data_IF_195873603190
#
_entry.id   IF_195873603190
#
_cell.length_a   1.000
_cell.length_b   1.000
_cell.length_c   1.000
_cell.angle_alpha   90.00
_cell.angle_beta   90.00
_cell.angle_gamma   90.00
#
_symmetry.space_group_name_H-M   'P 1'
#
loop_
_entity.id
_entity.type
_entity.pdbx_description
1 polymer ?
#
# COMPACT_ATOMS: atom_id res chain seq x y z
N UNK A 1 2.99 -13.94 2.42
CA UNK A 1 2.41 -14.65 3.19
C UNK A 1 1.55 -14.18 4.59
N UNK A 2 0.48 -14.54 4.77
CA UNK A 2 -0.13 -14.06 6.22
C UNK A 2 -0.08 -14.68 7.38
N UNK A 3 -0.05 -13.96 8.66
CA UNK A 3 -0.05 -14.65 9.80
C UNK A 3 -1.07 -13.53 11.23
N UNK A 4 -2.70 -14.36 10.54
CA UNK A 4 -3.44 -13.09 10.81
C UNK A 4 -3.60 -11.93 10.13
N UNK A 5 -3.13 -11.07 10.58
CA UNK A 5 -3.17 -9.89 10.00
C UNK A 5 -1.26 -9.22 9.75
N UNK A 6 -0.68 -10.08 10.43
CA UNK A 6 0.68 -9.70 10.22
C UNK A 6 0.89 -10.06 8.36
N UNK A 7 1.81 -9.32 7.72
CA UNK A 7 2.53 -9.63 6.37
C UNK A 7 3.59 -10.07 6.36
N UNK A 8 4.24 -11.56 6.24
CA UNK A 8 5.46 -11.99 5.69
C UNK A 8 5.56 -11.61 3.87
N UNK A 9 6.62 -11.06 4.24
CA UNK A 9 7.38 -10.28 2.76
C UNK A 9 8.86 -11.15 2.70
N UNK A 10 8.92 -11.48 1.11
CA UNK A 10 10.55 -11.75 0.97
C UNK A 10 10.82 -10.96 0.61
N UNK A 11 11.98 -10.54 0.46
CA UNK A 11 12.29 -9.80 -1.17
C UNK A 11 13.12 -10.67 -2.25
N UNK A 12 12.22 -10.32 -3.52
CA UNK A 12 12.40 -11.74 -4.92
C UNK A 12 14.02 -10.74 -5.11
N UNK A 13 14.25 -10.67 -5.04
CA UNK A 13 16.19 -9.43 -5.42
C UNK A 13 15.62 -9.42 -6.96
N UNK A 14 14.61 -9.24 -7.26
CA UNK A 14 14.12 -8.82 -8.76
C UNK A 14 12.63 -8.57 -8.99
N UNK A 15 12.31 -7.76 -10.47
CA UNK A 15 10.84 -7.53 -10.87
C UNK A 15 10.04 -8.34 -10.82
N UNK A 16 8.89 -8.42 -10.09
CA UNK A 16 7.85 -9.30 -10.38
C UNK A 16 7.10 -8.35 -11.75
N UNK A 17 7.01 -8.90 -12.86
CA UNK A 17 5.82 -8.29 -13.62
C UNK A 17 4.38 -8.35 -13.32
N UNK A 18 3.29 -7.06 -13.24
CA UNK A 18 2.43 -7.18 -12.62
C UNK A 18 2.31 -7.18 -11.10
N UNK A 19 2.83 -7.62 -10.57
CA UNK A 19 3.04 -7.44 -8.98
C UNK A 19 2.39 -6.30 -8.16
N UNK A 20 2.88 -5.23 -8.62
CA UNK A 20 2.82 -3.66 -8.46
C UNK A 20 2.56 -3.04 -9.04
N UNK A 21 1.59 -3.25 -10.15
CA UNK A 21 0.88 -2.40 -11.05
C UNK A 21 -0.29 -1.54 -10.84
N UNK A 22 -0.97 -0.61 -11.57
CA UNK A 22 -2.06 0.31 -11.32
C UNK A 22 -3.30 -0.91 -11.40
N UNK A 23 -3.48 -2.14 -12.39
CA UNK A 23 -4.39 -3.02 -12.14
C UNK A 23 -4.05 -3.76 -10.51
N UNK A 24 -3.04 -4.28 -10.03
CA UNK A 24 -3.17 -4.53 -8.74
C UNK A 24 -3.52 -3.46 -7.98
N UNK A 25 -3.29 -2.48 -8.04
CA UNK A 25 -3.81 -1.24 -7.06
C UNK A 25 -5.68 -1.22 -6.81
N UNK A 26 -5.93 -0.98 -8.06
CA UNK A 26 -7.39 -1.16 -8.17
C UNK A 26 -7.96 -2.70 -8.30
N UNK A 27 -7.55 -3.62 -8.19
CA UNK A 27 -7.64 -4.79 -7.61
C UNK A 27 -7.83 -4.73 -6.09
N UNK A 28 -6.64 -4.67 -5.31
CA UNK A 28 -7.19 -4.90 -3.78
C UNK A 28 -7.41 -3.23 -2.85
N UNK A 29 -7.93 -2.48 -3.75
CA UNK A 29 -8.72 -1.68 -3.29
C UNK A 29 -10.14 -2.46 -2.79
N UNK A 30 -10.74 -2.72 -4.02
CA UNK A 30 -12.24 -2.98 -3.85
C UNK A 30 -12.64 -4.59 -3.37
N UNK A 31 -11.25 -5.11 -2.67
CA UNK A 31 -11.56 -6.61 -1.67
C UNK A 31 -10.80 -6.25 -0.49
N UNK A 32 -11.61 -6.89 1.13
CA UNK A 32 -11.40 -7.30 2.31
C UNK A 32 -9.83 -8.07 2.02
N UNK A 33 -9.44 -8.01 3.60
CA UNK A 33 -8.02 -8.65 3.87
C UNK A 33 -8.87 -10.20 3.90
N UNK A 34 -7.68 -10.91 2.88
CA UNK A 34 -8.49 -12.41 2.91
C UNK A 34 -9.13 -12.62 1.90
N UNK A 35 -9.64 -11.97 1.19
CA UNK A 35 -10.52 -12.51 0.12
C UNK A 35 -9.28 -12.82 -1.48
N UNK A 36 -8.00 -11.63 -1.19
CA UNK A 36 -7.28 -11.89 -2.29
C UNK A 36 -5.90 -12.64 -1.35
N UNK A 37 -4.92 -13.14 -2.37
CA UNK A 37 -3.20 -13.15 -2.04
C UNK A 37 -3.04 -12.64 -0.67
N UNK A 38 -2.05 -12.82 -0.08
CA UNK A 38 -1.28 -12.20 0.56
C UNK A 38 -0.70 -11.29 -0.03
N UNK A 39 -0.60 -9.91 0.51
CA UNK A 39 0.29 -8.54 -0.76
C UNK A 39 -0.27 -7.63 0.03
N UNK A 40 0.87 -6.23 0.17
CA UNK A 40 1.12 -4.99 1.23
C UNK A 40 -0.13 -4.36 0.80
N UNK A 41 -0.55 -4.47 -0.41
CA UNK A 41 -1.59 -3.66 -0.59
C UNK A 41 -2.74 -3.83 -0.11
N UNK A 42 -3.39 -5.55 0.42
CA UNK A 42 -3.89 -5.59 1.05
C UNK A 42 -3.84 -5.11 2.55
N UNK A 43 -2.52 -5.25 3.26
CA UNK A 43 -2.41 -4.62 4.23
C UNK A 43 -2.44 -2.81 4.21
N UNK A 44 -2.28 -2.51 3.52
CA UNK A 44 -2.69 -0.34 3.02
C UNK A 44 -4.25 -0.58 2.81
N UNK A 45 -4.75 -1.49 2.62
CA UNK A 45 -6.50 -1.51 1.82
C UNK A 45 -6.56 -1.56 4.06
N UNK A 46 -6.48 -2.46 4.21
CA UNK A 46 -6.98 -2.50 5.36
C UNK A 46 -6.67 -1.36 6.57
N UNK A 47 -5.41 -1.13 6.66
CA UNK A 47 -4.94 -0.07 8.02
C UNK A 47 -5.90 1.62 7.03
N UNK A 48 -5.95 1.82 5.90
CA UNK A 48 -6.79 2.76 5.51
C UNK A 48 -8.27 2.73 5.44
N UNK A 49 -8.86 1.47 6.01
CA UNK A 49 -10.26 1.15 6.23
C UNK A 49 -10.38 1.45 7.59
N UNK A 50 -9.12 1.08 8.62
CA UNK A 50 -9.31 1.03 9.95
C UNK A 50 -9.34 2.30 10.69
N UNK A 51 -9.26 3.27 9.74
CA UNK A 51 -9.18 5.01 10.24
C UNK A 51 -10.79 5.01 10.42
N UNK A 52 -11.86 4.40 9.48
CA UNK A 52 -13.11 5.10 9.92
C UNK A 52 -13.19 3.47 10.78
N UNK A 53 -13.07 2.89 10.79
CA UNK A 53 -13.61 1.45 11.50
C UNK A 53 -13.45 1.65 13.18
N UNK A 54 -12.19 2.06 13.50
CA UNK A 54 -12.02 2.05 14.85
C UNK A 54 -11.91 3.96 15.37
N UNK A 55 -11.76 4.50 14.37
CA UNK A 55 -11.49 5.75 14.88
C UNK A 55 -10.59 6.65 15.70
N UNK A 56 -9.07 5.55 15.59
CA UNK A 56 -8.29 5.74 15.89
C UNK A 56 -7.23 6.12 15.26
N UNK A 57 -5.81 6.48 15.26
CA UNK A 57 -4.62 6.99 14.30
C UNK A 57 -4.39 5.52 13.97
N UNK A 58 -3.97 5.22 12.67
CA UNK A 58 -3.39 3.44 12.48
C UNK A 58 -1.78 3.82 12.34
N UNK A 59 -0.73 2.24 12.40
CA UNK A 59 0.45 2.79 11.98
C UNK A 59 0.81 1.53 11.40
N UNK A 60 2.22 1.11 10.76
CA UNK A 60 2.43 0.31 9.60
C UNK A 60 3.65 -0.34 10.07
N UNK A 61 3.93 -1.07 10.80
CA UNK A 61 5.43 -1.17 11.34
C UNK A 61 6.43 -2.20 10.49
N UNK A 62 7.16 -1.81 9.57
CA UNK A 62 7.66 -2.96 8.92
C UNK A 62 9.15 -3.24 9.20
N UNK A 63 9.52 -4.30 9.91
CA UNK A 63 10.49 -5.17 10.61
C UNK A 63 11.59 -5.81 9.61
N UNK A 64 12.72 -5.85 9.26
CA UNK A 64 13.81 -6.50 8.54
C UNK A 64 14.67 -6.46 8.73
N UNK A 65 15.93 -7.35 8.47
CA UNK A 65 17.57 -6.61 8.43
C UNK A 65 17.72 -5.65 7.15
N UNK A 66 19.05 -5.34 6.82
CA UNK A 66 19.52 -5.03 5.72
C UNK A 66 19.46 -5.55 4.66
N UNK A 67 18.89 -4.96 3.38
CA UNK A 67 18.08 -5.73 2.28
C UNK A 67 17.13 -6.43 2.30
N UNK A 68 16.36 -6.46 3.06
CA UNK A 68 14.82 -7.30 3.21
C UNK A 68 14.12 -6.83 2.50
N UNK A 69 13.91 -5.33 1.85
CA UNK A 69 13.31 -4.40 1.25
C UNK A 69 12.50 -3.99 2.18
N UNK A 70 12.42 -3.40 3.52
CA UNK A 70 11.62 -2.37 4.21
C UNK A 70 11.47 -1.10 3.26
N UNK A 71 12.68 -0.51 2.36
CA UNK A 71 12.01 1.25 1.98
C UNK A 71 11.27 0.72 0.43
N UNK A 72 11.18 -0.06 0.06
CA UNK A 72 10.80 -0.46 -1.04
C UNK A 72 9.33 -0.84 -0.47
N UNK A 73 8.99 -1.77 0.68
CA UNK A 73 7.69 -1.62 1.41
C UNK A 73 7.18 -0.81 1.45
N UNK A 74 7.78 0.52 1.92
CA UNK A 74 6.95 2.17 2.50
C UNK A 74 6.48 2.39 0.98
N UNK A 75 7.21 2.49 0.12
CA UNK A 75 6.88 3.09 -1.04
C UNK A 75 6.08 2.52 -1.47
N UNK A 76 5.83 1.22 -1.55
CA UNK A 76 4.50 0.54 -2.32
C UNK A 76 3.19 0.78 -1.72
N UNK A 77 3.72 0.98 -0.17
CA UNK A 77 2.16 1.51 1.08
C UNK A 77 2.20 2.52 0.48
N UNK A 78 2.47 3.82 0.46
CA UNK A 78 2.40 5.04 -0.01
C UNK A 78 2.11 5.18 -1.09
N UNK A 79 2.16 4.63 -2.32
CA UNK A 79 1.77 4.44 -3.75
C UNK A 79 0.31 4.05 -3.21
N UNK A 80 0.15 2.73 -2.47
CA UNK A 80 -1.62 2.49 -2.80
C UNK A 80 -2.04 3.80 -1.96
N UNK A 81 -1.60 4.14 -0.87
CA UNK A 81 -2.33 4.91 -0.11
C UNK A 81 -2.87 6.16 -0.79
N UNK A 82 -1.95 6.80 -1.74
CA UNK A 82 -1.75 8.50 -2.56
C UNK A 82 -3.14 7.83 -3.65
N UNK A 83 -3.20 6.40 -3.94
CA UNK A 83 -4.13 6.06 -4.83
C UNK A 83 -5.86 6.13 -4.23
N UNK A 84 -5.52 5.68 -3.05
CA UNK A 84 -7.10 5.52 -2.61
C UNK A 84 -7.74 6.41 -1.76
N UNK A 85 -6.44 7.51 -1.43
CA UNK A 85 -7.17 9.48 -1.08
C UNK A 85 -7.45 9.80 -2.87
N UNK A 86 -6.85 9.99 -3.74
CA UNK A 86 -7.13 10.52 -4.89
C UNK A 86 -8.72 10.74 -5.40
N UNK A 87 -9.12 9.39 -4.65
CA UNK A 87 -10.69 8.93 -5.14
C UNK A 87 -11.89 9.14 -4.15
N UNK A 88 -11.65 9.85 -2.93
CA UNK A 88 -12.35 10.25 -2.34
C UNK A 88 -12.94 11.72 -2.10
N UNK A 89 -11.81 12.64 -3.14
CA UNK A 89 -12.32 13.77 -3.32
C UNK A 89 -12.98 13.57 -4.59
N UNK A 90 -13.89 14.11 -4.64
CA UNK A 90 -14.69 14.20 -6.11
C UNK A 90 -13.98 15.83 -6.90
N UNK A 91 -12.77 15.57 -7.18
CA UNK A 91 -12.27 16.60 -8.19
C UNK A 91 -11.97 16.17 -9.36
N UNK A 92 -11.76 17.34 -10.22
CA UNK A 92 -11.56 16.93 -11.69
C UNK A 92 -10.48 16.73 -11.96
N UNK A 93 -10.37 15.87 -12.94
CA UNK A 93 -9.53 14.70 -13.65
C UNK A 93 -7.97 15.05 -13.82
N UNK A 94 -8.18 16.71 -13.73
CA UNK A 94 -7.51 17.10 -14.34
C UNK A 94 -6.15 18.06 -13.50
N UNK A 95 -5.71 17.67 -11.83
CA UNK A 95 -4.77 18.11 -11.43
C UNK A 95 -4.24 16.72 -10.60
N UNK A 96 -3.15 16.03 -11.36
CA UNK A 96 -2.35 15.19 -10.89
C UNK A 96 -1.67 15.61 -9.69
N UNK A 97 -1.89 15.69 -8.65
CA UNK A 97 -0.89 16.41 -7.49
C UNK A 97 0.38 15.20 -7.62
N UNK A 98 1.19 15.26 -8.19
CA UNK A 98 2.75 14.73 -8.13
C UNK A 98 3.21 14.74 -6.79
N UNK A 99 2.61 15.93 -6.06
CA UNK A 99 3.85 16.56 -4.97
C UNK A 99 3.93 15.79 -3.61
N UNK A 100 3.26 15.18 -3.82
CA UNK A 100 3.22 14.28 -2.23
C UNK A 100 4.02 12.99 -2.30
N UNK A 101 3.42 12.03 -3.49
CA UNK A 101 4.45 10.83 -4.28
C UNK A 101 5.48 11.05 -4.00
N UNK A 102 6.34 12.21 -5.35
CA UNK A 102 7.21 12.47 -5.39
C UNK A 102 8.46 13.26 -3.90
N UNK A 103 7.99 13.82 -3.14
CA UNK A 103 8.58 14.28 -2.00
C UNK A 103 8.68 13.26 -0.61
N UNK A 104 7.97 12.04 -0.84
CA UNK A 104 7.68 11.32 0.26
C UNK A 104 8.95 10.17 -0.67
N UNK A 105 9.15 10.04 -1.79
CA UNK A 105 9.70 9.09 -2.47
C UNK A 105 11.27 9.14 -2.93
N UNK A 106 11.56 10.53 -2.41
CA UNK A 106 12.84 11.23 -2.67
C UNK A 106 13.41 11.88 -0.83
N UNK A 107 12.60 11.85 -0.06
CA UNK A 107 13.23 11.65 0.98
C UNK A 107 13.78 10.28 1.76
#
# INVERSE_FOLDING_TARGET
TNIGSILASVNPYKLIPGLYSEDAVERYRQHRLGELPPHIFATASECYCCLWKRHDSQCVLISGESGAGKTESTKLLLKFLSAMSQTSVGAPAAEKSTHVEEAILES
#
